data_IF_363575304134
#
_entry.id   IF_363575304134
#
_cell.length_a   1.000
_cell.length_b   1.000
_cell.length_c   1.000
_cell.angle_alpha   90.00
_cell.angle_beta   90.00
_cell.angle_gamma   90.00
#
_symmetry.space_group_name_H-M   'P 1'
#
loop_
_entity.id
_entity.type
_entity.pdbx_description
1 polymer ?
#
# COMPACT_ATOMS: atom_id res chain seq x y z
N UNK A 1 -17.76 6.86 25.10
CA UNK A 1 -16.55 6.26 24.04
C UNK A 1 -16.05 7.59 22.60
N UNK A 2 -16.74 8.91 22.30
CA UNK A 2 -16.51 9.68 21.59
C UNK A 2 -15.09 10.02 21.75
N UNK A 3 -14.59 9.98 23.32
CA UNK A 3 -13.38 10.56 24.08
C UNK A 3 -11.98 9.76 23.46
N UNK A 4 -12.52 8.86 23.06
CA UNK A 4 -11.44 8.06 22.58
C UNK A 4 -10.94 8.45 21.41
N UNK A 5 -11.89 8.88 19.91
CA UNK A 5 -11.73 8.86 18.39
C UNK A 5 -10.83 10.36 19.02
N UNK A 6 -11.63 11.08 19.40
CA UNK A 6 -10.73 12.64 19.29
C UNK A 6 -9.26 12.22 19.59
N UNK A 7 -8.90 11.87 20.74
CA UNK A 7 -7.66 11.41 21.29
C UNK A 7 -6.52 10.63 19.97
N UNK A 8 -7.26 9.43 19.87
CA UNK A 8 -6.84 8.77 18.17
C UNK A 8 -6.69 9.93 16.93
N UNK A 9 -7.44 10.79 16.62
CA UNK A 9 -7.35 12.03 15.61
C UNK A 9 -6.41 12.51 15.86
N UNK A 10 -6.34 12.88 17.35
CA UNK A 10 -4.84 14.05 17.91
C UNK A 10 -3.68 13.44 17.70
N UNK A 11 -3.50 11.63 17.88
CA UNK A 11 -2.70 11.08 17.71
C UNK A 11 -1.87 10.93 16.54
N UNK A 12 -3.11 10.17 15.47
CA UNK A 12 -3.02 10.71 13.83
C UNK A 12 -2.35 12.02 13.32
N UNK A 13 -2.85 12.96 13.58
CA UNK A 13 -2.54 14.40 13.05
C UNK A 13 -0.81 14.74 13.43
N UNK A 14 -0.70 13.96 14.99
CA UNK A 14 0.62 14.54 15.21
C UNK A 14 1.57 13.65 14.66
N UNK A 15 1.57 12.20 14.50
CA UNK A 15 1.97 11.47 13.80
C UNK A 15 2.36 12.23 12.08
N UNK A 16 1.31 12.75 11.71
CA UNK A 16 1.44 13.21 10.31
C UNK A 16 2.35 14.52 10.17
N UNK A 17 2.98 15.48 11.31
CA UNK A 17 3.07 16.21 11.65
C UNK A 17 4.37 16.27 11.97
N UNK A 18 4.63 15.11 12.28
CA UNK A 18 6.45 15.05 13.15
C UNK A 18 6.99 13.78 12.33
N UNK A 19 6.17 13.39 11.46
CA UNK A 19 6.46 12.28 10.30
C UNK A 19 6.86 11.13 10.46
N UNK A 20 6.15 10.74 12.01
CA UNK A 20 6.37 9.41 12.66
C UNK A 20 5.09 8.39 12.20
N UNK A 21 5.72 7.53 11.50
CA UNK A 21 4.92 6.72 10.80
C UNK A 21 4.24 5.89 11.18
N UNK A 22 4.53 5.13 12.35
CA UNK A 22 4.15 4.55 13.35
C UNK A 22 2.97 4.80 14.63
N UNK A 23 3.29 5.68 15.02
CA UNK A 23 2.42 6.77 15.54
C UNK A 23 0.89 6.81 14.76
N UNK A 24 0.93 7.41 13.21
CA UNK A 24 0.26 7.46 11.98
C UNK A 24 -0.39 6.59 11.89
N UNK A 25 0.34 5.29 11.47
CA UNK A 25 -0.74 4.02 11.19
C UNK A 25 -1.10 3.60 12.29
N UNK A 26 -0.57 3.36 13.74
CA UNK A 26 -1.46 3.00 15.06
C UNK A 26 -2.96 3.67 15.45
N UNK A 27 -2.42 4.92 15.75
CA UNK A 27 -3.76 5.55 15.16
C UNK A 27 -4.37 5.46 14.28
N UNK A 28 -4.19 5.13 12.61
CA UNK A 28 -5.25 5.17 11.71
C UNK A 28 -5.68 3.61 11.70
N UNK A 29 -5.11 2.21 12.46
CA UNK A 29 -5.76 1.00 12.79
C UNK A 29 -6.91 1.17 13.76
N UNK A 30 -6.61 1.97 14.86
CA UNK A 30 -7.38 2.06 16.01
C UNK A 30 -8.49 2.63 15.82
N UNK A 31 -8.57 3.55 14.25
CA UNK A 31 -9.76 4.60 14.11
C UNK A 31 -10.61 3.35 13.74
N UNK A 32 -9.92 3.14 12.51
CA UNK A 32 -10.38 1.84 11.99
C UNK A 32 -11.81 0.76 12.81
N UNK A 33 -10.98 -0.05 13.68
CA UNK A 33 -11.61 -0.27 14.85
C UNK A 33 -12.21 0.02 15.49
N UNK A 34 -12.13 1.44 15.86
CA UNK A 34 -13.85 2.05 16.50
C UNK A 34 -14.41 2.37 15.73
N UNK A 35 -14.42 2.33 14.45
CA UNK A 35 -15.23 1.55 13.36
C UNK A 35 -16.43 3.26 13.26
N UNK A 36 -17.77 3.13 13.24
CA UNK A 36 -18.69 4.55 13.26
C UNK A 36 -17.97 5.36 13.62
N UNK A 37 -17.73 5.23 14.94
CA UNK A 37 -17.61 6.12 16.08
C UNK A 37 -16.73 6.95 15.40
N UNK A 38 -15.51 6.61 14.83
CA UNK A 38 -14.41 7.39 14.60
C UNK A 38 -15.01 8.66 13.05
N UNK A 39 -16.41 7.67 12.67
CA UNK A 39 -16.74 8.49 11.34
C UNK A 39 -17.32 9.74 12.09
N UNK A 40 -18.11 9.95 12.44
CA UNK A 40 -18.54 11.05 13.74
C UNK A 40 -17.32 12.25 13.80
N UNK A 41 -16.35 11.80 14.55
CA UNK A 41 -15.34 12.69 15.14
C UNK A 41 -14.75 12.81 13.69
N UNK A 42 -13.95 12.53 12.76
CA UNK A 42 -13.46 12.57 11.29
C UNK A 42 -14.13 13.72 10.77
N UNK A 43 -16.05 13.68 10.37
CA UNK A 43 -16.66 14.71 9.97
C UNK A 43 -16.61 15.71 10.83
N UNK A 44 -16.45 16.06 11.87
CA UNK A 44 -16.86 17.23 12.81
C UNK A 44 -15.14 18.06 12.71
N UNK A 45 -14.27 17.23 12.43
CA UNK A 45 -12.69 17.88 11.81
C UNK A 45 -12.72 18.36 10.49
N UNK A 46 -13.69 17.86 9.75
CA UNK A 46 -13.97 18.31 8.20
C UNK A 46 -14.76 19.42 7.92
N UNK A 47 -15.55 19.30 9.09
CA UNK A 47 -16.64 20.79 9.15
C UNK A 47 -15.79 21.59 9.41
N UNK A 48 -14.92 21.70 10.23
CA UNK A 48 -13.61 22.79 11.24
C UNK A 48 -13.41 23.88 9.90
N UNK A 49 -13.39 25.17 9.99
CA UNK A 49 -13.35 26.63 9.49
C UNK A 49 -11.39 26.62 9.34
N UNK A 50 -10.59 26.00 9.48
CA UNK A 50 -9.67 25.99 9.18
C UNK A 50 -9.17 25.52 7.75
N UNK A 51 -10.07 25.24 7.12
CA UNK A 51 -9.70 24.83 5.32
C UNK A 51 -9.88 26.02 4.91
N UNK A 52 -10.67 27.17 5.31
CA UNK A 52 -10.22 28.55 4.79
C UNK A 52 -9.44 29.10 4.83
N UNK A 53 -8.34 28.94 5.70
CA UNK A 53 -7.17 29.82 5.83
C UNK A 53 -6.26 29.21 4.88
N UNK A 54 -5.26 29.73 4.52
CA UNK A 54 -3.96 29.61 4.13
C UNK A 54 -3.21 28.38 5.24
N UNK A 55 -3.36 27.27 4.57
CA UNK A 55 -2.20 25.98 5.42
C UNK A 55 -0.74 26.94 5.76
N UNK A 56 -1.25 26.26 7.31
CA UNK A 56 0.43 26.74 7.97
C UNK A 56 0.95 25.57 8.47
N UNK A 57 2.16 25.12 8.32
CA UNK A 57 2.36 23.90 8.38
C UNK A 57 2.03 22.56 8.05
N UNK A 58 1.82 22.03 8.94
CA UNK A 58 1.29 19.71 8.22
C UNK A 58 -0.07 20.08 7.73
N UNK A 59 -0.71 21.22 7.78
CA UNK A 59 -2.27 21.05 7.79
C UNK A 59 -2.85 21.00 6.15
N UNK A 60 -1.99 21.13 5.12
CA UNK A 60 -2.35 20.56 4.14
C UNK A 60 -2.22 19.13 4.01
N UNK A 61 -1.64 18.39 5.07
CA UNK A 61 -1.39 16.79 4.61
C UNK A 61 -3.05 16.53 5.43
N UNK A 62 -3.13 17.22 6.30
CA UNK A 62 -4.34 16.80 7.35
C UNK A 62 -5.86 16.98 6.94
N UNK A 63 -6.05 17.40 5.66
CA UNK A 63 -7.40 17.44 4.56
C UNK A 63 -6.96 15.83 4.39
N UNK A 64 -5.95 15.84 3.71
CA UNK A 64 -6.10 14.25 2.41
C UNK A 64 -6.17 13.16 3.44
N UNK A 65 -5.22 13.04 4.13
CA UNK A 65 -5.45 12.22 5.53
C UNK A 65 -6.44 11.91 6.16
N UNK A 66 -7.46 12.86 6.63
CA UNK A 66 -8.54 12.77 7.02
C UNK A 66 -9.79 12.18 6.03
N UNK A 67 -9.61 12.55 4.95
CA UNK A 67 -10.58 12.45 3.67
C UNK A 67 -10.33 10.84 3.53
N UNK A 68 -9.14 10.56 3.41
CA UNK A 68 -9.03 9.12 3.23
C UNK A 68 -9.53 8.30 4.26
N UNK A 69 -9.10 8.67 5.26
CA UNK A 69 -9.35 8.12 6.73
C UNK A 69 -11.26 7.83 6.62
N UNK A 70 -11.86 8.89 5.85
CA UNK A 70 -13.16 8.68 6.08
C UNK A 70 -13.82 8.00 4.87
N UNK A 71 -12.80 7.92 3.77
CA UNK A 71 -13.01 6.81 2.58
C UNK A 71 -13.13 5.35 2.98
N UNK A 72 -11.90 5.10 3.82
CA UNK A 72 -12.01 3.81 5.10
C UNK A 72 -13.33 3.76 5.17
N UNK A 73 -12.95 4.19 6.41
CA UNK A 73 -14.32 4.05 7.62
C UNK A 73 -15.30 3.97 6.71
N UNK A 74 -16.07 4.93 6.11
CA UNK A 74 -17.40 4.83 5.54
C UNK A 74 -17.37 5.68 3.76
N UNK A 75 -17.41 5.01 3.35
CA UNK A 75 -17.00 6.08 1.66
C UNK A 75 -18.41 6.24 0.78
N UNK A 76 -19.42 6.28 1.82
CA UNK A 76 -20.72 7.04 1.27
C UNK A 76 -20.49 8.41 2.15
N UNK A 77 -20.54 8.28 3.24
CA UNK A 77 -19.54 9.35 3.77
C UNK A 77 -19.09 10.36 3.74
N UNK A 78 -17.57 9.37 3.02
CA UNK A 78 -16.90 10.69 1.88
C UNK A 78 -17.29 11.26 0.77
N UNK A 79 -17.97 10.44 0.02
CA UNK A 79 -18.95 11.21 -0.87
C UNK A 79 -19.73 12.16 -0.59
N UNK A 80 -20.17 12.26 0.80
CA UNK A 80 -21.10 13.72 0.95
C UNK A 80 -20.45 14.66 1.49
N UNK A 81 -18.86 14.28 2.22
CA UNK A 81 -18.09 15.10 2.22
C UNK A 81 -17.17 15.81 1.32
N UNK A 82 -16.77 15.22 0.31
CA UNK A 82 -16.48 15.88 -0.96
C UNK A 82 -17.05 16.59 -1.64
N UNK A 83 -18.98 15.96 -1.67
CA UNK A 83 -19.77 16.83 -2.43
C UNK A 83 -19.83 17.94 -1.40
N UNK A 84 -20.10 18.45 -0.40
CA UNK A 84 -19.82 19.41 0.76
C UNK A 84 -18.74 19.80 0.33
N UNK A 85 -17.68 19.70 0.69
CA UNK A 85 -16.37 20.63 0.67
C UNK A 85 -16.21 21.19 -0.61
N UNK A 86 -16.90 20.34 -1.42
CA UNK A 86 -16.54 21.49 -3.08
C UNK A 86 -17.29 22.55 -3.43
N UNK A 87 -18.62 22.59 -2.49
CA UNK A 87 -19.61 23.88 -2.56
C UNK A 87 -19.20 25.51 -1.48
N UNK A 88 -17.75 24.53 -0.76
CA UNK A 88 -17.41 25.41 0.71
C UNK A 88 -16.63 26.51 -0.11
N UNK A 89 -15.93 27.54 0.36
CA UNK A 89 -15.24 28.13 -0.18
C UNK A 89 -13.31 27.78 0.36
N UNK A 90 -12.58 26.92 0.16
CA UNK A 90 -11.81 26.37 0.72
C UNK A 90 -10.37 27.36 -0.09
N UNK A 91 -9.37 27.01 0.69
CA UNK A 91 -8.26 27.61 0.26
C UNK A 91 -7.72 26.72 -0.73
N UNK A 92 -7.07 27.45 -1.97
CA UNK A 92 -6.44 27.03 -3.34
C UNK A 92 -5.65 25.35 -3.43
N UNK A 93 -4.77 25.55 -2.40
CA UNK A 93 -4.33 24.30 -1.59
C UNK A 93 -4.93 23.00 -0.97
N UNK A 94 -5.74 23.34 -0.46
CA UNK A 94 -7.28 22.45 0.15
C UNK A 94 -8.02 22.27 -1.17
N UNK A 95 -8.56 22.87 -2.18
CA UNK A 95 -9.21 22.66 -3.17
C UNK A 95 -8.70 21.64 -3.84
N UNK A 96 -7.33 21.83 -4.55
CA UNK A 96 -6.27 20.89 -4.85
C UNK A 96 -6.56 19.55 -4.49
N UNK A 97 -5.85 19.56 -3.35
CA UNK A 97 -5.82 18.24 -2.41
C UNK A 97 -7.32 17.35 -2.31
N UNK A 98 -8.93 18.65 -2.52
CA UNK A 98 -10.01 17.78 -2.48
C UNK A 98 -10.16 17.36 -4.35
N UNK A 99 -9.80 18.31 -5.01
CA UNK A 99 -10.17 17.67 -6.29
C UNK A 99 -9.08 16.32 -6.72
N UNK A 100 -8.00 16.22 -6.10
CA UNK A 100 -6.93 14.60 -6.17
C UNK A 100 -8.03 13.37 -5.65
N UNK A 101 -8.70 14.11 -4.39
CA UNK A 101 -9.70 12.91 -3.54
C UNK A 101 -10.45 12.91 -4.31
N UNK A 102 -11.86 13.26 -5.43
CA UNK A 102 -12.63 13.61 -5.51
C UNK A 102 -12.59 12.66 -6.78
N UNK A 103 -11.42 12.33 -7.50
CA UNK A 103 -11.37 11.46 -8.20
C UNK A 103 -11.28 10.13 -8.13
N UNK A 104 -11.30 9.65 -7.07
CA UNK A 104 -11.61 8.45 -5.36
C UNK A 104 -12.97 7.95 -5.94
N UNK A 105 -13.54 9.07 -5.91
CA UNK A 105 -15.25 9.02 -5.67
C UNK A 105 -15.95 8.27 -6.69
N UNK A 106 -15.16 8.86 -8.23
CA UNK A 106 -15.51 7.81 -9.54
C UNK A 106 -14.77 6.85 -10.02
N UNK A 107 -13.97 6.01 -8.89
CA UNK A 107 -13.26 4.89 -9.09
C UNK A 107 -13.37 3.77 -8.62
N UNK A 108 -14.01 2.75 -9.48
CA UNK A 108 -14.37 1.22 -9.57
C UNK A 108 -13.23 0.35 -9.18
N UNK A 109 -13.14 -0.16 -8.15
CA UNK A 109 -12.27 -1.29 -8.49
C UNK A 109 -12.61 -2.23 -9.50
N UNK A 110 -11.21 -2.25 -10.02
CA UNK A 110 -10.61 -3.17 -11.38
C UNK A 110 -11.21 -5.12 -11.33
N UNK A 111 -10.73 -5.37 -9.51
CA UNK A 111 -11.41 -6.53 -9.56
C UNK A 111 -11.16 -6.60 -7.94
N UNK A 112 -12.25 -7.89 -7.25
CA UNK A 112 -11.99 -8.19 -6.23
C UNK A 112 -10.80 -9.26 -5.84
N UNK A 113 -9.85 -9.17 -4.75
CA UNK A 113 -9.10 -10.09 -4.25
C UNK A 113 -9.88 -11.14 -2.98
N UNK A 114 -9.61 -12.50 -2.83
CA UNK A 114 -10.50 -12.93 -2.16
C UNK A 114 -11.64 -12.74 -1.74
N UNK A 115 -12.66 -12.50 -2.35
CA UNK A 115 -13.81 -12.10 -2.74
C UNK A 115 -14.36 -11.07 -2.08
N UNK A 116 -13.19 -10.08 -1.11
CA UNK A 116 -13.80 -8.95 -0.46
C UNK A 116 -12.77 -7.67 -0.71
N UNK A 117 -11.62 -8.00 -1.17
CA UNK A 117 -10.76 -6.94 -0.96
C UNK A 117 -10.65 -6.04 -2.83
N UNK A 118 -10.88 -4.46 -2.86
CA UNK A 118 -11.13 -4.30 -4.16
C UNK A 118 -9.43 -4.36 -4.51
N UNK A 119 -9.58 -4.04 -5.65
CA UNK A 119 -8.00 -3.78 -6.36
C UNK A 119 -8.43 -2.57 -7.23
N UNK A 120 -8.07 -1.32 -7.33
CA UNK A 120 -8.01 0.13 -8.07
C UNK A 120 -6.77 0.21 -8.75
N UNK A 121 -6.66 -0.27 -10.51
CA UNK A 121 -5.32 0.17 -10.99
C UNK A 121 -5.72 1.56 -11.97
N UNK A 122 -4.72 2.31 -11.33
CA UNK A 122 -4.54 3.78 -12.20
C UNK A 122 -4.35 3.23 -13.52
N UNK A 123 -5.17 4.44 -14.16
CA UNK A 123 -5.42 4.67 -15.29
C UNK A 123 -4.23 4.85 -15.83
N UNK A 124 -3.03 4.90 -15.71
CA UNK A 124 -2.36 5.39 -16.62
C UNK A 124 -0.80 4.12 -16.41
N UNK A 125 -1.57 2.62 -15.96
CA UNK A 125 -0.69 1.45 -15.90
C UNK A 125 -1.21 0.78 -17.39
N UNK A 126 -0.37 0.48 -17.96
CA UNK A 126 -0.59 0.38 -19.61
C UNK A 126 -1.24 -1.41 -19.17
N UNK A 127 -2.21 -1.44 -19.82
CA UNK A 127 -2.85 -3.01 -20.02
C UNK A 127 -3.31 -3.96 -18.52
N UNK A 128 -4.73 -2.87 -17.94
CA UNK A 128 -5.08 -2.99 -17.20
C UNK A 128 -5.56 -5.08 -16.93
N UNK A 129 -6.42 -5.34 -17.83
CA UNK A 129 -6.67 -6.45 -17.98
C UNK A 129 -5.19 -7.97 -17.59
N UNK A 130 -4.07 -7.40 -17.99
CA UNK A 130 -3.17 -8.16 -17.67
C UNK A 130 -2.88 -8.12 -16.17
N UNK A 131 -2.90 -7.15 -15.43
CA UNK A 131 -2.31 -6.63 -14.63
C UNK A 131 -3.60 -7.19 -13.53
N UNK A 132 -4.50 -6.86 -13.29
CA UNK A 132 -5.77 -7.76 -12.37
C UNK A 132 -5.43 -9.67 -12.57
N UNK A 133 -5.18 -10.09 -13.46
CA UNK A 133 -5.06 -11.96 -14.39
C UNK A 133 -3.80 -12.09 -13.44
N UNK A 134 -2.92 -11.40 -13.35
CA UNK A 134 -1.90 -11.93 -12.71
C UNK A 134 -1.60 -11.21 -11.21
N UNK A 135 -2.29 -10.29 -10.43
CA UNK A 135 -2.65 -10.20 -9.49
C UNK A 135 -3.83 -11.52 -8.22
N UNK A 136 -4.92 -11.57 -9.63
CA UNK A 136 -5.57 -13.24 -9.16
C UNK A 136 -4.78 -14.28 -8.99
N UNK A 137 -3.57 -14.24 -10.04
CA UNK A 137 -2.86 -15.65 -9.82
C UNK A 137 -2.11 -15.72 -8.71
N UNK A 138 -1.41 -14.46 -8.60
CA UNK A 138 -0.48 -14.17 -6.97
C UNK A 138 -1.22 -14.35 -5.68
N UNK A 139 -2.68 -14.02 -5.79
CA UNK A 139 -3.54 -14.39 -4.67
C UNK A 139 -3.38 -15.70 -4.19
N UNK A 140 -3.98 -16.50 -4.99
CA UNK A 140 -4.18 -17.66 -5.43
C UNK A 140 -3.37 -18.83 -4.36
N UNK A 141 -2.29 -18.66 -4.33
CA UNK A 141 -0.91 -18.61 -3.26
C UNK A 141 -0.76 -18.23 -1.99
N UNK A 142 -1.68 -16.77 -1.28
CA UNK A 142 -1.73 -16.69 0.06
C UNK A 142 -1.89 -17.82 0.83
N UNK A 143 -1.84 -17.19 1.73
CA UNK A 143 -3.40 -17.72 2.66
C UNK A 143 -4.47 -17.33 2.98
N UNK A 144 -5.80 -18.11 3.06
CA UNK A 144 -6.91 -17.28 3.46
C UNK A 144 -6.92 -16.03 4.22
N UNK A 145 -6.59 -15.92 4.86
CA UNK A 145 -6.38 -15.12 6.46
C UNK A 145 -5.57 -13.82 5.76
N UNK A 146 -4.67 -14.15 4.69
CA UNK A 146 -3.49 -12.94 4.96
C UNK A 146 -3.55 -11.83 4.14
N UNK A 147 -4.87 -11.46 4.05
CA UNK A 147 -5.67 -10.03 3.58
C UNK A 147 -6.46 -9.55 4.21
N UNK A 148 -6.73 -10.17 5.65
CA UNK A 148 -7.90 -10.08 6.53
C UNK A 148 -7.63 -8.31 6.80
N UNK A 149 -6.48 -7.93 7.17
CA UNK A 149 -6.26 -6.20 7.48
C UNK A 149 -6.18 -5.09 6.47
N UNK A 150 -6.49 -5.89 4.90
CA UNK A 150 -5.74 -4.96 3.77
C UNK A 150 -7.59 -4.73 3.86
N UNK A 151 -7.36 -3.47 3.69
CA UNK A 151 -8.90 -2.43 3.45
C UNK A 151 -8.73 -2.52 1.58
N UNK A 152 -7.60 -2.11 0.79
CA UNK A 152 -7.88 -2.23 -0.74
C UNK A 152 -6.39 -2.40 -1.53
N UNK A 153 -6.11 -2.93 -2.28
CA UNK A 153 -4.82 -2.51 -3.02
C UNK A 153 -5.08 -1.68 -4.19
N UNK A 154 -4.01 -0.87 -3.91
CA UNK A 154 -3.96 0.25 -4.86
C UNK A 154 -2.44 -0.45 -6.36
N UNK A 155 -2.75 -0.22 -7.29
CA UNK A 155 -1.89 -0.50 -8.36
C UNK A 155 -1.59 1.07 -9.27
N UNK A 156 -0.20 1.35 -8.95
CA UNK A 156 0.02 2.63 -9.66
C UNK A 156 1.08 2.52 -10.98
N UNK A 157 1.35 3.29 -11.84
CA UNK A 157 2.72 2.99 -12.91
C UNK A 157 3.58 3.51 -11.79
N UNK A 158 4.97 2.23 -12.00
CA UNK A 158 6.18 2.48 -11.03
C UNK A 158 6.66 3.65 -12.02
N UNK A 159 6.90 4.87 -10.78
CA UNK A 159 8.06 6.22 -11.29
C UNK A 159 8.93 6.63 -10.23
N UNK A 160 9.88 6.98 -10.83
CA UNK A 160 11.40 7.28 -9.50
C UNK A 160 10.78 8.33 -8.60
N UNK A 161 9.78 9.18 -8.99
CA UNK A 161 9.69 10.59 -8.08
C UNK A 161 8.24 9.48 -7.01
N UNK A 162 8.02 8.69 -7.05
CA UNK A 162 6.80 7.98 -6.40
C UNK A 162 7.28 8.27 -4.66
N UNK A 163 8.73 7.81 -4.73
CA UNK A 163 9.04 7.66 -2.91
C UNK A 163 9.16 9.37 -2.60
N UNK A 164 8.89 10.28 -3.22
CA UNK A 164 9.06 11.69 -3.34
C UNK A 164 8.03 12.26 -2.68
N UNK A 165 6.58 12.28 -3.05
CA UNK A 165 5.66 12.65 -2.62
C UNK A 165 4.86 12.18 -1.20
N UNK A 166 5.37 11.40 -0.40
CA UNK A 166 4.95 10.69 0.72
C UNK A 166 2.92 10.36 0.84
N UNK A 167 2.77 10.88 -0.50
CA UNK A 167 1.22 10.31 -1.00
C UNK A 167 0.70 8.77 -1.12
N UNK A 168 2.20 8.20 -1.06
CA UNK A 168 1.53 6.55 -1.03
C UNK A 168 1.75 6.19 0.27
N UNK A 169 2.21 6.94 1.43
CA UNK A 169 1.72 6.47 2.87
C UNK A 169 1.09 7.25 3.27
N UNK A 170 -0.27 7.26 2.79
CA UNK A 170 -1.32 7.63 3.49
C UNK A 170 -2.49 6.19 3.56
N UNK A 171 -2.05 5.32 2.81
CA UNK A 171 -2.68 3.89 2.87
C UNK A 171 -2.30 3.49 4.07
N UNK A 172 -2.33 3.61 5.30
CA UNK A 172 -1.98 2.86 6.17
C UNK A 172 -2.39 1.15 6.25
N UNK A 173 -3.51 1.37 5.51
CA UNK A 173 -4.23 -0.64 5.74
C UNK A 173 -4.06 -0.53 4.35
N UNK A 174 -3.65 0.03 3.63
CA UNK A 174 -3.84 -0.36 1.90
C UNK A 174 -2.45 -0.92 1.31
N UNK A 175 -2.54 -2.15 0.57
CA UNK A 175 -1.07 -2.27 -0.29
C UNK A 175 -1.24 -1.79 -1.69
N UNK A 176 0.02 -0.61 -1.72
CA UNK A 176 0.37 -0.21 -3.00
C UNK A 176 1.11 -0.47 -4.25
N UNK A 177 0.82 -1.00 -5.05
CA UNK A 177 1.51 -2.16 -5.72
C UNK A 177 2.43 -0.94 -7.11
N UNK A 178 4.01 -0.49 -7.05
CA UNK A 178 4.36 -0.31 -8.03
C UNK A 178 4.32 -1.16 -9.65
N UNK A 179 3.99 -0.86 -10.85
CA UNK A 179 3.45 -1.71 -11.50
C UNK A 179 4.75 -0.80 -12.76
N UNK A 180 5.40 -1.81 -13.37
CA UNK A 180 6.50 -2.16 -14.31
C UNK A 180 5.88 -1.27 -15.61
N UNK A 181 6.89 -0.19 -16.29
CA UNK A 181 6.35 -0.11 -17.82
C UNK A 181 6.78 -0.68 -18.55
N UNK A 182 6.29 -1.15 -19.92
CA UNK A 182 5.91 -2.31 -20.84
C UNK A 182 6.83 -2.67 -21.90
N UNK A 183 8.10 -1.45 -22.09
CA UNK A 183 8.77 -1.13 -23.20
C UNK A 183 10.24 -1.44 -22.91
N UNK A 184 10.30 -2.84 -22.68
CA UNK A 184 11.20 -3.70 -21.87
C UNK A 184 11.10 -5.04 -22.69
N UNK A 185 12.37 -6.16 -23.05
CA UNK A 185 12.70 -6.91 -23.59
C UNK A 185 11.58 -8.00 -22.80
N UNK A 186 11.88 -9.58 -23.28
CA UNK A 186 10.73 -10.57 -22.75
C UNK A 186 11.36 -10.53 -21.63
N UNK A 187 13.18 -10.58 -21.38
CA UNK A 187 13.93 -11.46 -20.27
C UNK A 187 13.90 -10.41 -18.69
N UNK A 188 13.93 -8.97 -19.41
CA UNK A 188 13.85 -7.99 -18.12
C UNK A 188 12.19 -8.07 -17.83
N UNK A 189 11.50 -8.00 -18.60
CA UNK A 189 9.34 -7.74 -18.49
C UNK A 189 9.77 -9.31 -17.59
N UNK A 190 10.18 -10.37 -17.40
CA UNK A 190 9.88 -11.37 -16.76
C UNK A 190 10.75 -11.56 -15.34
N UNK A 191 12.12 -10.92 -15.23
CA UNK A 191 12.87 -10.55 -14.05
C UNK A 191 12.09 -9.38 -13.35
N UNK A 192 11.41 -8.37 -14.12
CA UNK A 192 10.29 -7.21 -13.33
C UNK A 192 9.16 -7.71 -12.79
N UNK A 193 8.64 -8.73 -13.94
CA UNK A 193 7.26 -10.04 -12.94
C UNK A 193 7.57 -10.09 -11.37
N UNK A 194 8.79 -11.05 -11.58
CA UNK A 194 9.14 -11.71 -10.40
C UNK A 194 9.49 -10.76 -9.31
N UNK A 195 10.30 -9.94 -9.62
CA UNK A 195 10.11 -8.25 -8.34
C UNK A 195 9.16 -8.19 -8.28
N UNK A 196 7.63 -7.47 -8.69
CA UNK A 196 6.61 -6.97 -8.48
C UNK A 196 5.96 -8.06 -7.70
N UNK A 197 6.29 -9.52 -8.00
CA UNK A 197 5.40 -10.57 -7.24
C UNK A 197 5.87 -10.84 -6.29
N UNK A 198 7.07 -10.47 -5.71
CA UNK A 198 8.24 -10.26 -4.86
C UNK A 198 7.70 -9.32 -3.69
N UNK A 199 7.49 -8.18 -4.33
CA UNK A 199 7.39 -7.01 -3.56
C UNK A 199 5.95 -7.27 -3.23
N UNK A 200 4.98 -7.55 -3.74
CA UNK A 200 3.46 -7.63 -3.52
C UNK A 200 3.51 -8.69 -2.48
N UNK A 201 4.51 -9.61 -2.45
CA UNK A 201 4.45 -10.98 -0.89
C UNK A 201 4.95 -10.46 0.09
N UNK A 202 5.88 -9.19 -0.05
CA UNK A 202 6.47 -8.74 0.71
C UNK A 202 5.62 -7.77 1.43
N UNK A 203 4.69 -6.65 0.93
CA UNK A 203 3.44 -5.99 1.69
C UNK A 203 3.09 -6.63 2.55
N UNK A 204 2.29 -8.04 1.25
CA UNK A 204 1.37 -8.75 2.07
C UNK A 204 1.95 -9.43 3.63
N UNK A 205 3.61 -9.49 3.64
CA UNK A 205 4.07 -10.09 4.61
C UNK A 205 3.60 -9.28 6.02
N UNK A 206 3.83 -7.72 6.04
CA UNK A 206 4.03 -7.22 6.51
C UNK A 206 2.48 -6.75 7.45
N UNK A 207 1.60 -6.62 6.73
CA UNK A 207 0.65 -7.24 6.84
C UNK A 207 -0.15 -8.34 8.02
N UNK A 208 0.41 -9.41 7.45
CA UNK A 208 0.19 -10.69 8.43
C UNK A 208 1.14 -10.95 9.84
N UNK A 209 2.21 -10.45 9.53
CA UNK A 209 3.13 -10.00 11.00
C UNK A 209 2.36 -9.31 11.55
N UNK A 210 1.49 -8.21 11.35
CA UNK A 210 1.64 -6.91 11.92
C UNK A 210 2.41 -6.19 12.23
N UNK A 211 3.61 -5.85 11.44
CA UNK A 211 4.86 -5.11 11.24
C UNK A 211 4.14 -3.77 11.38
N UNK A 212 5.41 -3.24 11.93
CA UNK A 212 5.49 -1.97 12.77
C UNK A 212 6.05 -0.79 11.66
N UNK A 213 6.82 -1.05 10.99
CA UNK A 213 7.23 0.03 9.59
C UNK A 213 7.60 -0.83 8.51
N UNK A 214 7.07 -0.22 7.27
CA UNK A 214 7.81 -0.45 5.73
C UNK A 214 9.17 -0.51 5.90
N UNK A 215 10.21 -0.60 6.06
CA UNK A 215 10.72 -0.33 5.58
C UNK A 215 12.20 0.41 6.36
N UNK A 216 12.02 0.16 7.30
CA UNK A 216 12.72 1.47 8.75
C UNK A 216 13.16 0.34 9.75
N UNK A 217 12.59 -0.89 10.61
CA UNK A 217 12.75 -2.06 11.34
C UNK A 217 13.58 -3.07 10.76
N UNK A 218 15.12 -2.81 10.28
CA UNK A 218 15.86 -3.97 10.16
C UNK A 218 15.01 -5.59 10.07
N UNK A 219 14.82 -6.45 11.62
CA UNK A 219 14.00 -7.21 11.59
C UNK A 219 12.81 -7.68 11.46
N UNK A 220 12.32 -6.54 10.60
CA UNK A 220 10.66 -6.75 10.33
C UNK A 220 10.77 -7.09 8.71
N UNK A 221 11.87 -5.68 8.13
CA UNK A 221 11.78 -5.98 6.90
C UNK A 221 12.57 -7.61 6.29
N UNK A 222 13.44 -8.29 7.57
CA UNK A 222 13.93 -9.56 7.53
C UNK A 222 12.92 -10.50 6.87
N UNK A 223 12.01 -10.46 8.47
CA UNK A 223 10.25 -11.36 8.13
C UNK A 223 9.54 -11.54 7.11
N UNK A 224 9.44 -9.88 6.67
CA UNK A 224 8.55 -9.51 5.42
C UNK A 224 9.00 -10.30 4.40
N UNK A 225 10.29 -10.09 4.11
CA UNK A 225 11.65 -10.98 3.17
C UNK A 225 10.98 -12.82 3.10
N UNK A 226 10.96 -13.09 4.55
CA UNK A 226 11.21 -14.15 4.64
C UNK A 226 10.28 -15.01 4.09
N UNK A 227 8.91 -14.26 4.28
CA UNK A 227 7.77 -14.85 4.16
C UNK A 227 7.22 -14.39 2.69
N UNK A 228 7.61 -13.18 2.24
CA UNK A 228 7.31 -13.45 0.80
C UNK A 228 8.26 -14.79 -0.38
N UNK A 229 9.77 -14.53 0.07
CA UNK A 229 10.31 -16.15 -0.31
C UNK A 229 9.60 -17.25 0.18
N UNK A 230 8.90 -17.29 0.91
CA UNK A 230 8.35 -18.41 1.59
C UNK A 230 6.98 -18.69 0.03
N UNK A 231 6.38 -17.63 0.40
CA UNK A 231 4.84 -17.56 -1.15
C UNK A 231 6.25 -18.34 -2.47
N UNK A 232 7.05 -17.31 -2.77
CA UNK A 232 7.42 -17.23 -4.19
C UNK A 232 8.22 -18.72 -4.09
N UNK A 233 8.48 -19.69 -3.01
CA UNK A 233 8.61 -20.74 -3.82
C UNK A 233 7.64 -22.21 -3.51
N UNK A 234 6.93 -21.54 -3.33
CA UNK A 234 5.01 -21.90 -3.41
C UNK A 234 4.41 -21.91 -4.95
N UNK A 235 4.85 -20.53 -5.26
CA UNK A 235 4.23 -20.17 -6.50
C UNK A 235 5.18 -20.50 -7.91
N UNK A 236 6.32 -20.60 -7.81
CA UNK A 236 7.21 -21.42 -8.74
C UNK A 236 8.22 -22.61 -8.40
N UNK A 237 7.80 -23.69 -8.20
CA UNK A 237 8.05 -24.59 -7.77
C UNK A 237 9.06 -24.90 -8.86
N UNK A 238 9.09 -24.99 -10.28
CA UNK A 238 9.87 -25.53 -11.49
C UNK A 238 10.88 -24.12 -11.28
N UNK A 239 11.22 -23.24 -10.79
CA UNK A 239 12.40 -21.85 -10.88
C UNK A 239 13.02 -22.60 -9.35
N UNK A 240 12.39 -22.90 -9.08
CA UNK A 240 13.07 -23.08 -7.41
C UNK A 240 14.18 -24.72 -7.90
N UNK A 241 13.39 -25.38 -8.54
CA UNK A 241 14.11 -27.07 -9.03
C UNK A 241 15.03 -26.54 -9.68
N UNK A 242 14.72 -25.96 -10.59
CA UNK A 242 16.11 -25.15 -11.89
C UNK A 242 17.28 -24.76 -10.69
N UNK A 243 17.11 -23.85 -9.88
CA UNK A 243 18.00 -22.91 -9.50
C UNK A 243 18.46 -24.12 -8.45
N UNK A 244 17.94 -25.08 -7.52
CA UNK A 244 18.95 -25.97 -6.79
C UNK A 244 19.33 -26.93 -8.08
N UNK A 245 19.45 -27.36 -9.10
CA UNK A 245 20.28 -27.59 -9.85
C UNK A 245 21.21 -27.37 -10.25
N UNK A 246 21.12 -25.74 -10.43
CA UNK A 246 22.16 -24.63 -11.15
C UNK A 246 23.25 -24.98 -9.75
N UNK A 247 22.44 -24.57 -8.95
CA UNK A 247 24.04 -24.49 -7.36
C UNK A 247 24.59 -25.76 -7.15
N UNK A 248 23.80 -27.05 -7.36
CA UNK A 248 24.68 -28.38 -7.71
C UNK A 248 25.74 -28.04 -8.60
N UNK A 249 25.63 -27.94 -9.79
CA UNK A 249 26.31 -28.26 -10.92
C UNK A 249 27.49 -27.02 -10.63
N UNK A 250 27.17 -25.81 -10.13
CA UNK A 250 28.38 -25.09 -9.52
C UNK A 250 29.31 -25.14 -8.63
N UNK A 251 28.74 -25.82 -7.30
CA UNK A 251 29.08 -26.57 -6.91
C UNK A 251 30.40 -27.74 -6.93
N UNK A 252 29.93 -28.30 -7.79
CA UNK A 252 30.52 -29.63 -8.82
C UNK A 252 31.90 -28.89 -9.15
N UNK A 253 31.49 -27.83 -10.19
CA UNK A 253 32.58 -26.90 -11.05
C UNK A 253 33.42 -26.71 -10.47
N UNK A 254 33.23 -25.72 -9.18
CA UNK A 254 34.04 -25.32 -8.28
C UNK A 254 35.26 -26.28 -7.55
N UNK A 255 34.62 -27.49 -7.31
CA UNK A 255 35.41 -28.66 -6.43
C UNK A 255 35.89 -29.02 -7.47
N UNK A 256 36.32 -28.93 -8.74
CA UNK A 256 37.18 -29.43 -9.64
C UNK A 256 37.92 -28.84 -10.11
N UNK A 257 37.58 -27.53 -10.00
CA UNK A 257 38.82 -26.31 -9.81
C UNK A 257 39.88 -26.34 -9.02
N UNK A 258 39.42 -26.58 -7.45
CA UNK A 258 39.98 -26.75 -6.33
C UNK A 258 41.09 -27.90 -6.35
N UNK A 259 40.92 -28.73 -7.03
CA UNK A 259 41.45 -30.14 -6.94
C UNK A 259 42.06 -29.81 -8.42
N UNK A 260 42.36 -29.03 -9.04
CA UNK A 260 43.47 -28.75 -9.76
C UNK A 260 44.46 -27.67 -9.60
N UNK A 261 44.41 -26.52 -8.30
CA UNK A 261 45.02 -26.00 -7.90
C UNK A 261 46.31 -26.51 -6.97
N UNK A 262 45.85 -27.51 -6.78
CA UNK A 262 47.21 -28.28 -5.56
C UNK A 262 47.78 -29.73 -5.59
N UNK A 263 48.43 -29.47 -7.62
CA UNK A 263 49.12 -30.44 -7.60
C UNK A 263 50.57 -29.56 -8.68
#
# INVERSE_FOLDING_TARGET
MQHNADALIAKLLRGVSTNHVETTRDAWRDLLRAGPNSVATVRTKLASDVWHNAPRGPVARYLGVLLMLLDELDPKSFRMEIERLSRTNLHPLHRQTLKLMSNRVAERPEVTLNNNIPVFIASDVSKPYRTKNVLKKWSCFLPQDALENVTRIDVIRSQPQLDYLGLYNLFFSGIVLAWPEQNVNVITRWLIALRSEFTFYHEVGHHVLGHAEGGQVAEQEKQANAYAAKIMRKSHPVLMTAAKLFVRASRLLRRKDSNKSGN
#
